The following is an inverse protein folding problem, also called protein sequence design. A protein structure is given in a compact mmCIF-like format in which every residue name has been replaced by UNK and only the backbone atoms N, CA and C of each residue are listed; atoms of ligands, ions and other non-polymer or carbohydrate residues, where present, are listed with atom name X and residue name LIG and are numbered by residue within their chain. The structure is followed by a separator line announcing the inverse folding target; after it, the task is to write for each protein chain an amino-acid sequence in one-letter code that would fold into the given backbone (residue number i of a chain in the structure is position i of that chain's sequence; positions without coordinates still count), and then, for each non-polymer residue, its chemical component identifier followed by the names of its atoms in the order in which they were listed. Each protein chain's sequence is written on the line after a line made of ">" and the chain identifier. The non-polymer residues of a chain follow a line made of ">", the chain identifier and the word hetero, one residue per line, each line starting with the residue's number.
data_IF_521965367566
#
_entry.id   IF_521965367566
#
_cell.length_a   1.000
_cell.length_b   1.000
_cell.length_c   1.000
_cell.angle_alpha   90.00
_cell.angle_beta   90.00
_cell.angle_gamma   90.00
#
_symmetry.space_group_name_H-M   'P 1'
#
loop_
_entity.id
_entity.type
_entity.pdbx_description
1 polymer ?
#
# COMPACT_ATOMS: atom_id res chain seq x y z
N UNK A 1 -65.57 32.22 -50.62
CA UNK A 1 -65.30 30.55 -49.93
C UNK A 1 -63.78 29.72 -50.25
N UNK A 2 -62.57 29.96 -49.83
CA UNK A 2 -61.33 29.32 -50.00
C UNK A 2 -60.84 28.33 -48.38
N UNK A 3 -61.15 27.42 -47.51
CA UNK A 3 -60.58 27.11 -46.43
C UNK A 3 -59.29 26.39 -46.55
N UNK A 4 -58.44 27.62 -45.47
CA UNK A 4 -56.79 26.63 -45.37
C UNK A 4 -56.42 26.03 -44.01
N UNK A 5 -56.31 24.89 -44.55
CA UNK A 5 -56.33 23.63 -42.94
C UNK A 5 -54.75 24.02 -43.35
N UNK A 6 -54.94 24.71 -41.82
CA UNK A 6 -53.26 24.79 -41.19
C UNK A 6 -52.83 23.26 -40.30
N UNK A 7 -52.53 22.39 -41.23
CA UNK A 7 -51.42 21.25 -39.92
C UNK A 7 -50.54 21.83 -38.90
N UNK A 8 -50.59 21.31 -37.85
CA UNK A 8 -50.19 21.57 -36.87
C UNK A 8 -49.38 20.31 -36.50
N UNK A 9 -48.16 20.35 -36.80
CA UNK A 9 -46.48 19.40 -36.69
C UNK A 9 -46.45 19.45 -35.00
N UNK A 10 -46.74 18.99 -34.42
CA UNK A 10 -46.39 18.26 -32.77
C UNK A 10 -45.14 17.93 -32.96
N UNK A 11 -43.78 18.47 -32.67
CA UNK A 11 -42.24 18.02 -32.32
C UNK A 11 -42.37 17.31 -31.27
N UNK A 12 -42.50 16.00 -30.82
CA UNK A 12 -41.69 15.11 -29.90
C UNK A 12 -40.61 15.12 -29.59
N UNK A 13 -40.20 15.96 -28.76
CA UNK A 13 -38.59 15.93 -28.23
C UNK A 13 -38.62 14.47 -27.12
N UNK A 14 -38.22 13.59 -27.58
CA UNK A 14 -37.94 12.46 -26.82
C UNK A 14 -36.38 13.41 -26.58
N UNK A 15 -36.61 13.46 -25.00
CA UNK A 15 -35.36 13.33 -23.82
C UNK A 15 -35.10 12.32 -23.68
N UNK A 16 -33.38 11.84 -24.07
CA UNK A 16 -32.67 11.12 -23.93
C UNK A 16 -32.05 11.48 -22.62
N UNK A 17 -32.67 10.44 -21.69
CA UNK A 17 -31.98 10.55 -20.03
C UNK A 17 -30.94 9.55 -20.39
N UNK A 18 -29.74 10.12 -20.62
CA UNK A 18 -27.86 10.04 -19.68
C UNK A 18 -28.20 9.29 -18.62
N UNK A 19 -28.60 8.20 -18.37
CA UNK A 19 -28.48 7.37 -17.13
C UNK A 19 -27.44 7.22 -16.59
N UNK A 20 -26.24 8.34 -16.07
CA UNK A 20 -25.08 7.74 -15.21
C UNK A 20 -25.15 7.03 -14.37
N UNK A 21 -25.17 5.51 -14.89
CA UNK A 21 -25.07 4.55 -13.71
C UNK A 21 -23.67 4.92 -12.54
N UNK A 22 -24.43 5.13 -11.62
CA UNK A 22 -23.44 5.69 -10.58
C UNK A 22 -22.11 4.32 -10.16
N UNK A 23 -21.36 4.54 -10.76
CA UNK A 23 -19.71 3.54 -10.90
C UNK A 23 -20.00 3.54 -9.33
N UNK A 24 -20.53 1.99 -8.64
CA UNK A 24 -20.31 1.86 -7.33
C UNK A 24 -18.87 1.27 -6.75
N UNK A 25 -18.30 2.86 -6.15
CA UNK A 25 -16.74 2.66 -5.85
C UNK A 25 -16.95 1.29 -4.77
N UNK A 26 -15.52 0.63 -5.06
CA UNK A 26 -15.88 -0.66 -4.04
C UNK A 26 -14.87 -0.18 -2.57
N UNK A 27 -15.83 -0.72 -1.55
CA UNK A 27 -15.15 -0.40 -0.07
C UNK A 27 -13.75 -1.04 0.53
N UNK A 28 -13.13 -0.46 0.72
CA UNK A 28 -11.48 -0.32 1.51
C UNK A 28 -11.54 -0.74 2.59
N UNK A 29 -10.69 -1.78 2.99
CA UNK A 29 -10.28 -1.90 4.57
C UNK A 29 -9.52 -0.72 5.15
N UNK A 30 -9.25 -0.96 6.26
CA UNK A 30 -8.43 0.20 6.94
C UNK A 30 -7.07 -0.27 6.64
N UNK A 31 -6.07 0.29 5.71
CA UNK A 31 -4.69 0.25 5.60
C UNK A 31 -3.70 0.97 5.81
N UNK A 32 -2.92 0.67 6.63
CA UNK A 32 -1.72 1.82 7.46
C UNK A 32 -0.43 0.92 7.65
N UNK A 33 0.48 1.76 7.90
CA UNK A 33 2.32 1.13 7.68
C UNK A 33 2.18 1.01 9.46
N UNK A 34 2.42 0.29 9.87
CA UNK A 34 3.12 -0.19 11.66
C UNK A 34 4.10 0.87 12.01
N UNK A 35 3.99 1.75 12.63
CA UNK A 35 4.63 2.48 13.39
C UNK A 35 5.90 2.44 13.70
N UNK A 36 6.12 1.57 14.34
CA UNK A 36 7.14 0.58 14.99
C UNK A 36 7.94 -0.17 14.02
N UNK A 37 7.13 -0.62 12.93
CA UNK A 37 7.97 -1.14 11.30
C UNK A 37 7.96 -0.44 10.12
N UNK A 38 8.10 0.61 10.54
CA UNK A 38 8.04 1.92 8.99
C UNK A 38 9.29 1.92 8.87
N UNK A 39 10.20 2.06 9.37
CA UNK A 39 11.85 2.06 9.46
C UNK A 39 12.67 0.47 9.61
N UNK A 40 13.54 0.57 8.59
CA UNK A 40 14.64 -0.55 8.97
C UNK A 40 16.44 0.17 9.34
N UNK A 41 16.87 0.26 9.76
CA UNK A 41 18.36 0.74 10.18
C UNK A 41 19.08 -0.89 10.60
N UNK A 42 19.93 -0.79 9.61
CA UNK A 42 21.00 -2.00 10.10
C UNK A 42 22.78 -1.86 10.31
N UNK A 43 22.63 -2.18 11.11
CA UNK A 43 24.53 -1.85 11.26
C UNK A 43 25.39 -2.92 11.08
N UNK A 44 26.76 -2.91 10.83
CA UNK A 44 27.75 -3.56 11.28
C UNK A 44 27.56 -5.11 12.24
N UNK A 45 27.08 -6.32 11.96
CA UNK A 45 27.36 -7.02 13.21
C UNK A 45 28.74 -6.91 14.32
N UNK A 46 28.46 -6.73 15.34
CA UNK A 46 29.60 -6.73 16.68
C UNK A 46 30.35 -5.42 16.73
N UNK A 47 29.64 -3.92 16.19
CA UNK A 47 30.09 -2.68 15.85
C UNK A 47 29.21 -1.98 16.57
N UNK A 48 28.23 -2.35 17.52
CA UNK A 48 27.44 -1.51 17.73
C UNK A 48 26.57 -0.85 17.41
N UNK A 49 25.43 0.31 17.57
CA UNK A 49 24.84 0.95 16.31
C UNK A 49 25.20 2.84 16.45
N UNK A 50 26.30 2.75 16.21
CA UNK A 50 26.61 4.61 15.92
C UNK A 50 26.78 4.01 14.31
N UNK A 51 26.31 5.58 13.87
CA UNK A 51 25.89 5.78 12.76
C UNK A 51 26.84 5.68 11.63
N UNK A 52 28.50 5.68 12.23
CA UNK A 52 30.00 5.25 11.21
C UNK A 52 29.63 3.82 10.47
N UNK A 53 29.06 2.96 11.09
CA UNK A 53 28.83 1.32 11.10
C UNK A 53 27.86 1.36 10.46
N UNK A 54 27.06 2.05 10.61
CA UNK A 54 25.60 1.74 9.64
C UNK A 54 25.83 1.55 8.19
N UNK A 55 25.20 0.38 8.27
CA UNK A 55 25.35 -0.27 6.51
C UNK A 55 24.23 -0.35 5.52
N UNK A 56 23.15 -0.10 6.06
CA UNK A 56 21.96 0.63 5.21
C UNK A 56 20.77 1.25 6.34
N UNK A 57 19.98 2.16 5.64
CA UNK A 57 19.02 2.53 5.99
C UNK A 57 17.70 2.82 5.41
N UNK A 58 16.63 2.44 5.65
CA UNK A 58 15.52 2.44 4.64
C UNK A 58 14.26 2.60 5.29
N UNK A 59 12.83 3.59 4.41
CA UNK A 59 12.22 3.52 5.25
C UNK A 59 10.94 2.85 4.21
N UNK A 60 9.64 2.08 4.70
CA UNK A 60 8.54 2.49 4.02
C UNK A 60 7.64 3.95 3.81
N UNK A 61 8.00 4.39 2.70
CA UNK A 61 7.83 5.70 2.46
C UNK A 61 6.23 6.06 2.45
N UNK A 62 5.52 4.59 1.76
CA UNK A 62 4.06 4.74 1.35
C UNK A 62 3.58 3.62 0.35
N UNK A 63 2.31 3.54 0.48
CA UNK A 63 2.07 2.64 -0.71
C UNK A 63 0.91 3.12 -1.80
N UNK A 64 0.46 2.26 -2.61
CA UNK A 64 -0.61 2.39 -3.28
C UNK A 64 -1.76 1.84 -3.48
N UNK A 65 -2.55 1.68 -3.03
CA UNK A 65 -4.04 1.12 -2.88
C UNK A 65 -5.00 1.10 -3.60
N UNK A 66 -5.45 0.14 -4.38
CA UNK A 66 -6.85 0.21 -5.18
C UNK A 66 -7.97 -1.24 -4.26
N UNK A 67 -9.05 -0.94 -4.25
CA UNK A 67 -10.25 -1.89 -4.19
C UNK A 67 -11.14 -1.38 -5.22
N UNK A 68 -11.70 -3.01 -5.83
CA UNK A 68 -12.02 -3.44 -6.59
C UNK A 68 -12.88 -4.68 -6.22
N UNK A 69 -14.51 -4.33 -6.62
CA UNK A 69 -16.07 -5.60 -6.66
C UNK A 69 -15.04 -6.79 -6.88
N UNK A 70 -15.24 -8.23 -6.50
CA UNK A 70 -14.67 -9.04 -6.92
C UNK A 70 -15.87 -10.23 -6.82
N UNK A 71 -16.26 -11.46 -7.19
CA UNK A 71 -17.54 -12.41 -7.22
C UNK A 71 -18.69 -12.06 -6.78
N UNK A 72 -19.19 -11.28 -7.88
CA UNK A 72 -20.62 -10.32 -8.23
C UNK A 72 -20.80 -9.79 -6.91
N UNK A 73 -19.54 -8.81 -6.55
CA UNK A 73 -19.92 -8.14 -5.55
C UNK A 73 -20.19 -8.50 -4.64
N UNK A 74 -19.52 -10.12 -3.90
CA UNK A 74 -19.58 -10.35 -2.74
C UNK A 74 -18.18 -10.43 -1.72
N UNK A 75 -17.04 -10.06 -2.81
CA UNK A 75 -16.03 -10.20 -2.12
C UNK A 75 -15.18 -8.40 -2.76
N UNK A 76 -14.09 -8.08 -2.10
CA UNK A 76 -13.21 -7.19 -2.51
C UNK A 76 -11.74 -7.36 -2.71
N UNK A 77 -11.56 -7.46 -4.29
CA UNK A 77 -10.33 -7.54 -4.01
C UNK A 77 -9.08 -6.12 -3.99
N UNK A 78 -8.36 -6.05 -2.96
CA UNK A 78 -7.56 -5.29 -2.58
C UNK A 78 -5.90 -5.42 -3.20
N UNK A 79 -5.63 -4.33 -3.94
CA UNK A 79 -4.49 -4.83 -4.38
C UNK A 79 -3.53 -3.02 -3.69
N UNK A 80 -2.08 -3.80 -2.98
CA UNK A 80 -1.33 -3.07 -2.56
C UNK A 80 0.20 -3.15 -2.95
N UNK A 81 0.87 -2.00 -3.29
CA UNK A 81 1.96 -1.47 -3.82
C UNK A 81 2.74 -0.79 -3.24
N UNK A 82 3.85 -1.61 -2.20
CA UNK A 82 4.45 -0.48 -0.92
C UNK A 82 5.52 -0.10 -1.87
N UNK A 83 6.36 1.54 -1.52
CA UNK A 83 7.27 2.27 -1.88
C UNK A 83 8.26 2.21 -0.70
N UNK A 84 9.37 2.04 -0.84
CA UNK A 84 10.67 1.93 -0.33
C UNK A 84 11.74 3.07 -0.71
N UNK A 85 12.33 3.91 0.31
CA UNK A 85 13.34 4.46 0.43
C UNK A 85 14.73 3.49 0.78
N UNK A 86 16.01 3.96 0.57
CA UNK A 86 16.81 3.05 0.98
C UNK A 86 18.04 4.27 1.25
N UNK A 87 18.92 4.07 1.93
CA UNK A 87 20.10 4.94 1.89
C UNK A 87 20.79 3.67 2.37
N UNK A 88 21.88 4.10 1.32
CA UNK A 88 23.11 3.04 1.63
C UNK A 88 24.24 3.86 2.73
N UNK A 89 24.33 3.01 4.06
CA UNK A 89 25.34 3.90 5.04
C UNK A 89 27.02 4.02 4.89
N UNK A 90 27.66 4.05 5.42
CA UNK A 90 29.35 4.52 5.28
C UNK A 90 29.57 3.22 5.35
N UNK A 91 29.30 2.31 6.65
CA UNK A 91 29.91 1.21 6.52
C UNK A 91 29.56 -0.15 5.40
N UNK A 92 28.14 0.40 4.49
CA UNK A 92 27.95 -0.67 3.40
C UNK A 92 29.22 -1.03 2.41
N UNK A 93 28.88 -2.65 2.10
CA UNK A 93 30.08 -2.93 1.56
C UNK A 93 29.59 -3.25 0.27
N UNK A 94 27.89 -3.23 0.03
CA UNK A 94 27.28 -4.41 -1.12
C UNK A 94 26.82 -2.84 -1.93
N UNK A 95 26.16 -3.25 -3.31
CA UNK A 95 25.60 -1.97 -4.17
C UNK A 95 24.06 -2.50 -4.33
N UNK A 96 23.57 -3.74 -2.83
CA UNK A 96 22.02 -3.63 -2.70
C UNK A 96 21.99 -3.92 -1.28
N UNK A 97 20.50 -3.86 -0.84
CA UNK A 97 19.95 -4.19 0.42
C UNK A 97 18.65 -4.89 0.37
N UNK A 98 18.13 -6.17 0.59
CA UNK A 98 17.38 -6.61 0.82
C UNK A 98 16.24 -5.97 1.99
N UNK A 99 15.05 -6.17 1.49
CA UNK A 99 13.97 -5.19 2.31
C UNK A 99 12.94 -5.92 2.87
N UNK A 100 13.08 -7.04 3.59
CA UNK A 100 11.86 -7.64 4.43
C UNK A 100 10.79 -7.21 4.89
N UNK A 101 9.65 -7.11 4.65
CA UNK A 101 8.11 -7.19 4.31
C UNK A 101 7.32 -7.25 4.78
N UNK A 102 6.14 -7.47 4.93
CA UNK A 102 5.40 -7.95 5.31
C UNK A 102 3.60 -7.74 5.19
N UNK A 103 2.91 -8.19 4.86
CA UNK A 103 1.37 -7.52 4.99
C UNK A 103 0.51 -8.49 5.65
N UNK A 104 0.05 -7.87 6.61
CA UNK A 104 -0.76 -8.61 7.73
C UNK A 104 -2.24 -8.11 7.74
N UNK A 105 -3.17 -9.17 7.63
CA UNK A 105 -4.48 -8.56 8.15
C UNK A 105 -4.81 -9.08 9.70
N UNK A 106 -5.52 -7.97 10.05
CA UNK A 106 -6.01 -8.33 11.52
C UNK A 106 -7.51 -8.29 11.55
N UNK A 107 -8.04 -8.10 12.79
CA UNK A 107 -9.41 -8.14 13.24
C UNK A 107 -9.27 -6.16 13.44
N UNK A 108 -10.32 -5.95 13.71
CA UNK A 108 -10.89 -4.56 14.28
C UNK A 108 -10.19 -4.09 14.74
N UNK A 109 -9.89 -4.49 16.13
CA UNK A 109 -8.87 -4.48 17.49
C UNK A 109 -7.32 -4.67 17.12
N UNK A 110 -7.10 -4.89 15.78
CA UNK A 110 -5.81 -5.57 16.14
C UNK A 110 -5.32 -6.85 17.31
N UNK A 111 -6.27 -6.94 17.88
CA UNK A 111 -5.92 -8.42 19.19
C UNK A 111 -5.73 -9.68 18.11
N UNK A 112 -6.00 -10.36 16.97
CA UNK A 112 -5.57 -11.32 15.95
C UNK A 112 -5.13 -10.93 14.91
N UNK A 113 -3.93 -11.48 13.95
CA UNK A 113 -3.85 -11.49 13.15
C UNK A 113 -4.49 -12.92 12.44
N UNK A 114 -5.33 -12.49 11.30
CA UNK A 114 -5.86 -13.04 10.36
C UNK A 114 -4.95 -13.89 9.41
N UNK A 115 -4.53 -12.91 8.69
CA UNK A 115 -3.36 -13.62 7.86
C UNK A 115 -2.23 -12.72 7.30
N UNK A 116 -1.22 -13.18 6.95
CA UNK A 116 -0.25 -12.79 7.02
C UNK A 116 1.18 -13.35 5.47
N UNK A 117 1.12 -12.14 5.01
CA UNK A 117 2.22 -12.48 3.81
C UNK A 117 3.37 -11.68 3.73
N UNK A 118 4.45 -12.50 4.03
CA UNK A 118 5.55 -11.98 3.53
C UNK A 118 6.22 -12.07 2.10
N UNK A 119 7.23 -11.06 2.33
CA UNK A 119 7.95 -10.55 0.93
C UNK A 119 9.30 -9.92 1.26
N UNK A 120 10.09 -9.89 -0.02
CA UNK A 120 11.45 -9.07 -0.18
C UNK A 120 11.32 -8.31 -1.26
N UNK A 121 11.55 -6.74 -1.01
CA UNK A 121 12.05 -6.07 -1.82
C UNK A 121 13.48 -6.19 -2.02
N UNK A 122 14.08 -5.48 -3.22
CA UNK A 122 15.77 -5.00 -3.42
C UNK A 122 15.31 -3.88 -4.12
N UNK A 123 16.41 -2.85 -2.69
CA UNK A 123 17.11 -1.52 -3.37
C UNK A 123 18.63 -1.57 -3.73
N UNK A 124 18.62 -1.12 -5.13
CA UNK A 124 19.71 -1.60 -5.63
C UNK A 124 20.55 -0.07 -5.77
N UNK A 125 21.99 0.16 -5.61
CA UNK A 125 22.41 1.27 -5.73
C UNK A 125 23.57 1.34 -7.12
N UNK A 126 22.89 1.91 -8.12
CA UNK A 126 24.04 2.61 -8.83
C UNK A 126 25.40 3.05 -8.87
N UNK A 127 26.31 2.87 -9.51
CA UNK A 127 27.56 4.11 -9.48
C UNK A 127 27.47 4.53 -7.87
N UNK A 128 27.56 5.98 -7.83
CA UNK A 128 27.67 6.78 -6.68
C UNK A 128 26.77 7.29 -5.88
N UNK A 129 25.11 6.28 -6.06
CA UNK A 129 24.32 6.74 -5.62
C UNK A 129 24.42 6.09 -3.79
N UNK A 130 23.73 6.92 -3.07
CA UNK A 130 23.49 6.94 -1.99
C UNK A 130 22.31 6.51 -0.98
N UNK A 131 20.92 7.17 -2.12
CA UNK A 131 19.79 6.82 -1.67
C UNK A 131 19.03 6.40 -3.04
N UNK A 132 18.21 5.58 -2.94
CA UNK A 132 17.43 4.54 -4.07
C UNK A 132 15.89 4.81 -3.49
N UNK A 133 14.71 4.60 -4.48
CA UNK A 133 13.47 4.03 -4.33
C UNK A 133 13.17 2.99 -4.96
N UNK A 134 12.96 2.00 -3.83
CA UNK A 134 12.51 0.82 -4.31
C UNK A 134 10.74 0.34 -4.48
N UNK A 135 10.50 -0.54 -5.63
CA UNK A 135 9.30 -0.43 -5.13
C UNK A 135 8.79 -2.19 -4.55
N UNK A 136 7.92 -2.30 -3.87
CA UNK A 136 7.81 -3.55 -3.68
C UNK A 136 6.86 -4.52 -4.93
N UNK A 137 6.63 -5.80 -4.64
CA UNK A 137 6.16 -6.52 -5.26
C UNK A 137 4.20 -6.05 -5.15
N UNK A 138 3.38 -6.39 -5.90
CA UNK A 138 1.81 -5.92 -5.89
C UNK A 138 1.40 -7.36 -5.22
N UNK A 139 1.17 -7.17 -3.90
CA UNK A 139 0.13 -7.71 -2.85
C UNK A 139 -1.28 -7.73 -3.38
N UNK A 140 -2.19 -8.67 -3.52
CA UNK A 140 -3.42 -8.72 -3.76
C UNK A 140 -4.26 -9.81 -2.72
N UNK A 141 -5.19 -9.33 -2.01
CA UNK A 141 -5.83 -10.05 -1.30
C UNK A 141 -7.32 -10.16 -1.67
N UNK A 142 -7.72 -11.00 -1.24
CA UNK A 142 -9.42 -10.84 -1.26
C UNK A 142 -10.20 -10.98 0.05
N UNK A 143 -11.31 -10.05 0.24
CA UNK A 143 -11.41 -10.34 1.47
C UNK A 143 -13.43 -9.85 1.17
N UNK A 144 -14.04 -10.51 1.96
CA UNK A 144 -15.68 -11.08 2.01
C UNK A 144 -15.83 -8.99 1.75
N UNK A 145 -16.90 -8.95 1.50
CA UNK A 145 -17.48 -7.27 1.28
C UNK A 145 -18.19 -6.63 2.63
N UNK A 146 -19.00 -7.82 3.19
CA UNK A 146 -19.67 -7.89 4.54
C UNK A 146 -19.15 -7.50 5.73
N UNK A 147 -17.67 -7.84 5.93
CA UNK A 147 -17.06 -7.66 7.09
C UNK A 147 -15.84 -6.87 6.77
N UNK A 148 -15.86 -5.77 5.07
CA UNK A 148 -14.60 -5.34 5.16
C UNK A 148 -14.14 -4.36 6.15
N UNK A 149 -15.15 -3.75 6.48
CA UNK A 149 -14.28 -2.29 7.84
C UNK A 149 -13.97 -3.18 8.89
N UNK A 150 -14.17 -4.53 8.87
CA UNK A 150 -13.57 -4.77 10.30
C UNK A 150 -12.42 -5.42 10.26
N UNK A 151 -11.91 -5.00 8.82
CA UNK A 151 -10.58 -5.52 9.16
C UNK A 151 -9.25 -4.44 8.55
N UNK A 152 -8.41 -4.79 9.47
CA UNK A 152 -6.88 -4.08 9.40
C UNK A 152 -5.98 -4.38 8.53
N UNK A 153 -5.57 -3.76 7.61
CA UNK A 153 -4.33 -4.52 6.85
C UNK A 153 -3.13 -3.38 7.11
N UNK A 154 -1.89 -4.41 7.44
CA UNK A 154 -0.83 -3.78 8.19
C UNK A 154 0.47 -4.08 7.42
N UNK A 155 0.99 -2.90 6.97
CA UNK A 155 2.02 -3.08 6.37
C UNK A 155 3.57 -2.45 7.14
N UNK A 156 4.32 -3.38 7.07
CA UNK A 156 5.64 -3.28 8.22
C UNK A 156 7.14 -4.23 7.46
N UNK A 157 8.24 -3.50 7.79
CA UNK A 157 9.40 -4.24 7.76
C UNK A 157 9.34 -5.27 8.32
N UNK A 158 9.40 -6.72 8.19
CA UNK A 158 10.12 -7.46 9.23
C UNK A 158 11.17 -7.26 9.86
N UNK A 159 11.28 -6.93 11.02
CA UNK A 159 12.35 -6.80 11.31
C UNK A 159 13.38 -7.67 12.42
N UNK A 160 14.18 -8.03 12.95
CA UNK A 160 14.16 -8.58 14.32
C UNK A 160 13.94 -8.04 15.36
N UNK A 161 14.69 -8.41 16.52
CA UNK A 161 14.20 -7.91 17.84
C UNK A 161 14.99 -6.81 18.17
N UNK A 162 16.22 -6.67 17.13
CA UNK A 162 17.17 -5.66 17.79
C UNK A 162 16.87 -4.44 16.79
N UNK A 163 16.78 -4.58 15.71
CA UNK A 163 16.20 -3.64 14.48
C UNK A 163 15.01 -2.79 14.99
N UNK A 164 13.88 -4.10 15.89
CA UNK A 164 12.87 -3.08 16.47
C UNK A 164 13.25 -2.50 17.80
N UNK A 165 13.67 -2.97 18.46
CA UNK A 165 14.33 -2.29 19.34
C UNK A 165 15.00 -0.84 19.18
N UNK A 166 15.99 -0.56 18.01
CA UNK A 166 15.92 0.44 17.94
C UNK A 166 15.49 1.44 17.55
N UNK A 167 14.51 0.86 16.58
CA UNK A 167 13.06 2.20 16.50
C UNK A 167 12.64 3.01 17.01
N UNK A 168 12.22 1.44 18.09
CA UNK A 168 11.43 2.32 19.70
C UNK A 168 12.09 3.34 20.41
N UNK A 169 13.41 2.90 20.98
CA UNK A 169 14.36 4.05 20.94
C UNK A 169 14.61 5.65 20.72
N UNK A 170 14.90 4.90 18.94
CA UNK A 170 15.14 6.52 18.12
C UNK A 170 13.68 6.84 18.10
N UNK A 171 12.59 6.52 18.06
CA UNK A 171 11.28 7.07 18.01
C UNK A 171 10.71 7.29 16.45
N UNK A 172 9.43 7.75 16.41
CA UNK A 172 9.08 7.87 14.88
C UNK A 172 9.95 9.42 14.18
N UNK A 173 10.39 8.72 12.80
CA UNK A 173 10.76 9.95 11.60
C UNK A 173 9.97 10.44 10.61
#
# INVERSE_FOLDING_TARGET
>A
MRLHHGLALAGLMALSACGSESTRTAPCPRITLLRDGADLTRFRAGSGQDLSVMTADARLAGFEARCDFADRNRSVTVDITPRFTAERGPASTTSSVDLPWFVAISDERDTRILDQLDYTARAAFTGNQSRVVATGERVRLTLPVSDIETYNVRISFRLNAEELAYNRRRGVR
#
